data_IF_077164103030
#
_entry.id   IF_077164103030
#
_cell.length_a   1.000
_cell.length_b   1.000
_cell.length_c   1.000
_cell.angle_alpha   90.00
_cell.angle_beta   90.00
_cell.angle_gamma   90.00
#
_symmetry.space_group_name_H-M   'P 1'
#
loop_
_entity.id
_entity.type
_entity.pdbx_description
1 polymer ?
#
# COMPACT_ATOMS: atom_id res chain seq x y z
N UNK A 1 32.29 -45.20 15.06
CA UNK A 1 31.33 -44.16 14.85
C UNK A 1 30.95 -43.47 16.06
N UNK A 2 31.75 -41.98 16.27
CA UNK A 2 31.32 -40.82 17.06
C UNK A 2 30.25 -40.00 16.37
N UNK A 3 29.56 -39.42 17.38
CA UNK A 3 28.45 -38.07 17.67
C UNK A 3 29.55 -37.17 17.31
N UNK A 4 28.56 -35.74 15.94
CA UNK A 4 29.30 -34.49 16.51
C UNK A 4 28.33 -33.83 16.61
N UNK A 5 28.48 -33.39 18.27
CA UNK A 5 27.20 -32.73 18.67
C UNK A 5 27.65 -31.03 18.25
N UNK A 6 27.13 -30.32 17.68
CA UNK A 6 26.81 -28.94 17.83
C UNK A 6 26.91 -27.89 18.72
N UNK A 7 27.87 -27.37 19.17
CA UNK A 7 27.93 -26.33 20.39
C UNK A 7 27.02 -25.30 19.87
N UNK A 8 26.39 -24.88 20.85
CA UNK A 8 25.84 -23.53 20.39
C UNK A 8 26.17 -22.62 21.74
N UNK A 9 26.99 -21.07 20.72
CA UNK A 9 27.66 -20.66 21.50
C UNK A 9 26.41 -19.47 23.01
N UNK A 10 26.83 -19.21 23.77
CA UNK A 10 26.27 -18.45 24.74
C UNK A 10 26.51 -17.07 24.16
N UNK A 11 25.22 -16.18 24.08
CA UNK A 11 25.69 -14.59 24.34
C UNK A 11 26.36 -14.25 25.16
N UNK A 12 27.39 -13.10 24.42
CA UNK A 12 28.08 -12.58 25.98
C UNK A 12 27.40 -11.48 26.76
N UNK A 13 27.32 -11.72 27.68
CA UNK A 13 26.88 -10.28 28.40
C UNK A 13 26.93 -9.06 27.77
N UNK A 14 26.04 -8.20 27.84
CA UNK A 14 26.10 -6.63 27.16
C UNK A 14 26.83 -6.03 28.58
N UNK A 15 27.84 -5.21 28.20
CA UNK A 15 28.54 -4.38 28.91
C UNK A 15 27.70 -3.42 29.74
N UNK A 16 28.08 -3.35 31.28
CA UNK A 16 26.78 -2.99 31.84
C UNK A 16 27.13 -0.97 32.64
N UNK A 17 28.28 -0.32 31.00
CA UNK A 17 28.22 0.60 30.95
C UNK A 17 28.21 1.47 29.45
N UNK A 18 27.36 2.10 28.59
CA UNK A 18 27.85 2.47 27.38
C UNK A 18 28.31 4.33 27.61
N UNK A 19 29.17 4.47 26.80
CA UNK A 19 30.07 5.82 26.86
C UNK A 19 29.68 6.43 25.62
N UNK A 20 28.74 7.43 25.02
CA UNK A 20 28.92 7.80 23.82
C UNK A 20 28.82 9.62 24.35
N UNK A 21 29.84 10.06 23.29
CA UNK A 21 30.20 11.56 23.18
C UNK A 21 29.21 12.23 22.44
N UNK A 22 28.58 13.05 22.74
CA UNK A 22 27.66 13.96 22.43
C UNK A 22 28.08 15.43 22.78
N UNK A 23 28.55 16.30 22.09
CA UNK A 23 28.58 17.82 22.32
C UNK A 23 29.86 17.74 23.05
N UNK A 24 30.89 17.02 22.76
CA UNK A 24 32.20 17.53 23.64
C UNK A 24 32.08 17.37 25.01
N UNK A 25 31.12 16.88 25.89
CA UNK A 25 31.42 16.14 27.06
C UNK A 25 31.02 14.54 26.92
N UNK A 26 31.94 14.25 27.67
CA UNK A 26 31.57 12.67 28.27
C UNK A 26 30.50 12.63 29.08
N UNK A 27 29.74 11.73 28.91
CA UNK A 27 28.80 11.38 29.65
C UNK A 27 28.38 9.70 30.13
N UNK A 28 28.48 9.43 31.63
CA UNK A 28 28.17 8.07 31.51
C UNK A 28 26.69 8.12 32.18
N UNK A 29 26.12 6.87 31.31
CA UNK A 29 24.52 6.73 31.94
C UNK A 29 24.78 5.29 32.68
N UNK A 30 24.20 5.12 33.72
CA UNK A 30 23.83 3.93 34.37
C UNK A 30 22.34 3.17 33.90
N UNK A 31 22.59 2.06 32.90
CA UNK A 31 21.68 1.48 32.63
C UNK A 31 20.72 0.34 33.63
N UNK A 32 19.58 0.50 34.17
CA UNK A 32 18.82 0.25 35.16
C UNK A 32 18.86 -1.32 35.07
N UNK A 33 18.91 -2.22 36.54
CA UNK A 33 19.38 -3.64 36.19
C UNK A 33 17.92 -4.23 35.79
N UNK A 34 17.79 -4.80 34.80
CA UNK A 34 16.75 -5.67 34.46
C UNK A 34 16.35 -6.92 35.31
N UNK A 35 15.36 -7.04 35.94
CA UNK A 35 15.27 -8.31 36.40
C UNK A 35 14.45 -9.13 35.76
N UNK A 36 14.94 -10.62 35.69
CA UNK A 36 14.11 -11.11 34.62
C UNK A 36 13.32 -11.35 34.84
N UNK A 37 11.55 -11.81 33.60
CA UNK A 37 10.45 -12.09 34.05
C UNK A 37 10.45 -13.58 34.76
N UNK A 38 9.50 -13.58 35.96
CA UNK A 38 9.24 -15.18 36.37
C UNK A 38 8.37 -15.74 35.02
N UNK A 39 8.82 -16.93 35.34
CA UNK A 39 8.45 -17.96 34.11
C UNK A 39 6.98 -17.61 34.14
N UNK A 40 5.87 -17.57 33.28
CA UNK A 40 4.97 -18.09 32.56
C UNK A 40 4.50 -17.30 31.16
N UNK A 41 4.48 -17.43 30.37
CA UNK A 41 4.16 -16.85 29.15
C UNK A 41 4.82 -17.91 27.73
N UNK A 42 4.13 -19.00 27.79
CA UNK A 42 3.87 -19.41 26.24
C UNK A 42 2.74 -18.33 25.26
N UNK A 43 3.45 -18.24 24.53
CA UNK A 43 2.98 -17.53 23.46
C UNK A 43 3.98 -17.06 22.28
N UNK A 44 4.35 -17.53 21.25
CA UNK A 44 4.28 -17.16 19.60
C UNK A 44 5.57 -16.21 19.35
N UNK A 45 6.54 -17.21 19.10
CA UNK A 45 7.69 -16.45 18.11
C UNK A 45 7.00 -16.79 16.54
N UNK A 46 7.10 -16.21 15.90
CA UNK A 46 7.14 -16.50 14.85
C UNK A 46 8.42 -15.28 14.16
N UNK A 47 9.13 -16.23 13.39
CA UNK A 47 10.34 -15.32 12.74
C UNK A 47 9.69 -14.43 11.60
N UNK A 48 10.28 -13.33 11.61
CA UNK A 48 10.36 -12.47 10.31
C UNK A 48 11.17 -13.09 8.85
N UNK A 49 10.49 -14.08 8.49
CA UNK A 49 10.60 -14.56 7.15
C UNK A 49 9.79 -13.88 5.76
N UNK A 50 11.03 -13.96 4.96
CA UNK A 50 10.98 -13.01 3.74
C UNK A 50 10.27 -14.62 3.14
N UNK A 51 8.81 -14.81 3.10
CA UNK A 51 8.33 -15.66 2.20
C UNK A 51 7.71 -15.77 1.14
N UNK A 52 8.39 -16.74 -0.02
CA UNK A 52 8.15 -17.09 -1.44
C UNK A 52 6.40 -17.42 -1.09
N UNK A 53 5.79 -16.98 -2.25
CA UNK A 53 4.23 -17.32 -2.03
C UNK A 53 4.19 -19.00 -2.69
N UNK A 54 3.90 -19.59 -1.72
CA UNK A 54 3.40 -21.01 -1.72
C UNK A 54 2.05 -21.11 -1.27
N UNK A 55 1.12 -21.23 -2.31
CA UNK A 55 -0.28 -21.98 -2.19
C UNK A 55 -1.02 -21.69 -0.99
N UNK A 56 -2.24 -21.47 -0.43
CA UNK A 56 -3.67 -22.40 -0.09
C UNK A 56 -4.87 -21.45 -0.46
N UNK A 57 -5.87 -22.28 -0.95
CA UNK A 57 -7.15 -21.83 -1.02
C UNK A 57 -7.96 -22.45 -0.03
N UNK A 58 -9.22 -21.72 0.95
CA UNK A 58 -9.88 -22.73 1.65
C UNK A 58 -10.92 -23.94 1.04
N UNK A 59 -11.15 -24.69 1.95
CA UNK A 59 -11.83 -26.01 1.49
C UNK A 59 -13.16 -26.20 1.14
N UNK A 60 -13.40 -26.97 0.08
CA UNK A 60 -15.04 -26.96 -0.21
C UNK A 60 -15.69 -27.74 0.88
N UNK A 61 -17.25 -27.92 1.05
CA UNK A 61 -17.81 -28.76 2.03
C UNK A 61 -18.23 -30.15 0.88
N UNK A 62 -18.55 -31.60 1.75
CA UNK A 62 -18.42 -32.80 0.13
C UNK A 62 -20.66 -33.13 0.45
N UNK A 63 -20.64 -33.64 -0.93
CA UNK A 63 -21.41 -34.05 -1.19
C UNK A 63 -23.23 -34.80 -0.65
N UNK A 64 -23.89 -35.22 -1.42
CA UNK A 64 -24.94 -36.01 -1.80
C UNK A 64 -25.02 -36.82 -2.87
N UNK A 65 -25.29 -38.33 -3.25
CA UNK A 65 -24.82 -39.09 -3.96
C UNK A 65 -26.41 -38.83 -5.33
N UNK A 66 -25.46 -39.53 -6.41
CA UNK A 66 -26.28 -40.28 -7.36
C UNK A 66 -27.66 -40.33 -8.14
N UNK A 67 -28.38 -40.23 -8.81
CA UNK A 67 -28.57 -41.59 -10.02
C UNK A 67 -29.90 -41.00 -10.87
N UNK A 68 -29.62 -40.96 -12.44
CA UNK A 68 -31.17 -40.68 -12.89
C UNK A 68 -30.77 -40.00 -14.41
N UNK A 69 -31.11 -41.49 -15.51
CA UNK A 69 -30.98 -41.14 -17.11
C UNK A 69 -32.26 -39.88 -17.42
N UNK A 70 -31.96 -39.61 -18.29
CA UNK A 70 -33.30 -38.35 -18.86
C UNK A 70 -32.52 -37.72 -20.85
N UNK A 71 -32.65 -38.53 -21.66
CA UNK A 71 -32.32 -37.97 -23.20
C UNK A 71 -33.09 -36.26 -23.41
N UNK A 72 -32.68 -35.48 -24.27
CA UNK A 72 -32.89 -34.35 -24.65
C UNK A 72 -34.27 -33.71 -24.55
N UNK A 73 -33.78 -32.22 -24.59
CA UNK A 73 -34.65 -31.33 -25.51
C UNK A 73 -34.18 -30.41 -25.94
N UNK A 74 -33.66 -29.49 -26.72
CA UNK A 74 -32.88 -28.08 -27.25
C UNK A 74 -34.16 -27.01 -26.81
N UNK A 75 -33.42 -26.48 -26.15
CA UNK A 75 -34.74 -25.23 -25.22
C UNK A 75 -33.30 -23.86 -25.92
N UNK A 76 -34.33 -22.93 -26.91
CA UNK A 76 -34.00 -21.98 -27.50
C UNK A 76 -33.33 -21.41 -26.56
N UNK A 77 -32.33 -21.05 -27.20
CA UNK A 77 -31.35 -19.78 -26.98
C UNK A 77 -32.24 -18.21 -26.12
N UNK A 78 -32.15 -18.03 -25.62
CA UNK A 78 -33.07 -16.35 -25.02
C UNK A 78 -31.93 -15.93 -25.85
N UNK A 79 -32.29 -14.58 -26.67
CA UNK A 79 -32.17 -13.82 -27.33
C UNK A 79 -31.25 -12.76 -26.13
N UNK A 80 -29.97 -12.71 -26.48
CA UNK A 80 -29.09 -11.75 -25.40
C UNK A 80 -30.04 -10.14 -25.48
N UNK A 81 -29.94 -9.30 -24.63
CA UNK A 81 -30.49 -8.02 -24.75
C UNK A 81 -29.22 -7.35 -25.62
N UNK A 82 -29.25 -6.76 -26.52
CA UNK A 82 -28.65 -5.79 -27.33
C UNK A 82 -27.90 -4.91 -26.34
N UNK A 83 -26.15 -4.82 -26.34
CA UNK A 83 -25.51 -4.22 -25.41
C UNK A 83 -25.26 -3.14 -25.82
N UNK A 84 -26.27 -1.92 -25.27
CA UNK A 84 -25.64 -0.83 -25.63
C UNK A 84 -24.23 -0.35 -26.27
N UNK A 85 -24.38 0.45 -27.51
CA UNK A 85 -23.00 0.71 -27.62
C UNK A 85 -22.16 1.57 -26.95
N UNK A 86 -21.34 1.70 -25.97
CA UNK A 86 -20.79 2.87 -25.42
C UNK A 86 -19.47 3.42 -26.42
N UNK A 87 -19.21 4.38 -26.41
CA UNK A 87 -17.95 5.08 -26.70
C UNK A 87 -16.62 3.81 -26.66
N UNK A 88 -15.49 3.98 -27.52
CA UNK A 88 -14.53 3.20 -26.85
C UNK A 88 -13.55 3.22 -25.79
N UNK A 89 -13.43 4.24 -25.69
CA UNK A 89 -13.17 4.80 -23.99
C UNK A 89 -13.85 4.25 -22.96
N UNK A 90 -15.05 5.04 -23.21
CA UNK A 90 -16.12 4.20 -22.04
C UNK A 90 -15.80 2.99 -21.70
N UNK A 91 -15.83 1.97 -22.58
CA UNK A 91 -15.79 0.75 -22.34
C UNK A 91 -14.53 0.21 -21.78
N UNK A 92 -13.23 0.56 -21.94
CA UNK A 92 -11.90 0.66 -22.52
C UNK A 92 -11.92 1.01 -20.74
N UNK A 93 -12.36 2.18 -19.88
CA UNK A 93 -12.77 2.40 -18.12
C UNK A 93 -12.96 1.73 -18.09
N UNK A 94 -14.43 0.76 -18.33
CA UNK A 94 -15.42 0.09 -17.61
C UNK A 94 -14.05 -1.28 -17.14
N UNK A 95 -13.46 -1.51 -18.75
CA UNK A 95 -13.00 -3.22 -18.31
C UNK A 95 -11.58 -2.88 -17.67
N UNK A 96 -10.76 -1.47 -17.45
CA UNK A 96 -9.83 -1.63 -16.29
C UNK A 96 -10.54 -1.29 -15.21
N UNK A 97 -11.49 -0.80 -14.38
CA UNK A 97 -12.05 -0.83 -13.37
C UNK A 97 -12.66 -2.10 -13.01
N UNK A 98 -12.98 -2.70 -13.73
CA UNK A 98 -13.63 -4.06 -13.18
C UNK A 98 -12.94 -5.49 -13.20
N UNK A 99 -11.41 -5.11 -14.26
CA UNK A 99 -10.02 -6.18 -13.93
C UNK A 99 -9.42 -5.45 -12.78
N UNK A 100 -9.63 -4.02 -12.25
CA UNK A 100 -9.07 -4.15 -10.90
C UNK A 100 -9.75 -4.60 -9.97
N UNK A 101 -11.19 -4.83 -9.78
CA UNK A 101 -12.24 -5.52 -8.85
C UNK A 101 -11.50 -6.79 -8.91
N UNK A 102 -11.54 -7.26 -10.15
CA UNK A 102 -11.36 -8.84 -10.27
C UNK A 102 -9.77 -9.59 -9.46
N UNK A 103 -9.02 -8.95 -9.73
CA UNK A 103 -7.44 -8.86 -8.91
C UNK A 103 -7.70 -8.93 -8.20
N UNK A 104 -8.12 -7.15 -7.30
CA UNK A 104 -8.06 -7.26 -6.14
C UNK A 104 -8.91 -8.35 -4.98
N UNK A 105 -10.40 -9.58 -5.68
CA UNK A 105 -11.18 -10.55 -5.34
C UNK A 105 -9.96 -11.77 -5.50
N UNK A 106 -9.00 -11.64 -6.33
CA UNK A 106 -8.92 -13.49 -6.98
C UNK A 106 -7.34 -13.40 -6.85
N UNK A 107 -6.45 -12.35 -6.35
CA UNK A 107 -5.46 -12.15 -7.17
C UNK A 107 -4.77 -12.11 -8.84
N UNK A 108 -4.05 -11.80 -9.09
CA UNK A 108 -3.65 -11.74 -10.96
C UNK A 108 -3.53 -13.04 -11.29
N UNK A 109 -2.86 -14.46 -10.37
CA UNK A 109 -2.95 -15.73 -10.76
C UNK A 109 -4.16 -16.38 -10.59
N UNK A 110 -5.23 -16.33 -9.73
CA UNK A 110 -6.66 -16.69 -9.68
C UNK A 110 -7.57 -16.02 -10.64
N UNK A 111 -7.22 -14.92 -11.72
CA UNK A 111 -8.50 -14.09 -12.16
C UNK A 111 -8.08 -14.76 -13.64
N UNK A 112 -9.14 -14.98 -14.34
CA UNK A 112 -9.41 -14.88 -15.67
C UNK A 112 -9.81 -14.20 -17.00
N UNK A 113 -9.30 -14.02 -18.23
CA UNK A 113 -10.35 -13.32 -18.73
C UNK A 113 -11.51 -13.66 -19.03
N UNK A 114 -12.23 -14.78 -18.58
CA UNK A 114 -13.75 -14.85 -18.71
C UNK A 114 -14.19 -14.54 -17.69
N UNK A 115 -13.54 -14.54 -16.40
CA UNK A 115 -13.88 -13.76 -15.29
C UNK A 115 -14.45 -12.48 -15.58
N UNK A 116 -13.08 -11.71 -16.39
CA UNK A 116 -13.99 -10.52 -16.87
C UNK A 116 -15.43 -10.16 -18.10
N UNK A 117 -15.23 -11.15 -18.84
CA UNK A 117 -15.91 -10.82 -19.71
C UNK A 117 -17.28 -11.44 -19.54
N UNK A 118 -17.51 -12.18 -17.80
CA UNK A 118 -18.64 -12.76 -17.86
C UNK A 118 -19.12 -10.96 -16.63
N UNK A 119 -18.17 -10.16 -16.20
CA UNK A 119 -18.39 -9.55 -15.64
C UNK A 119 -19.10 -8.36 -16.14
N UNK A 120 -18.64 -8.40 -17.17
CA UNK A 120 -18.73 -6.39 -17.91
C UNK A 120 -19.57 -7.63 -18.76
N UNK A 121 -20.08 -8.36 -19.47
CA UNK A 121 -21.22 -8.84 -19.84
C UNK A 121 -20.87 -9.05 -21.79
N UNK A 122 -19.56 -9.54 -22.10
CA UNK A 122 -19.13 -9.32 -23.05
C UNK A 122 -18.59 -10.88 -23.31
N UNK A 123 -18.76 -11.03 -24.60
CA UNK A 123 -18.04 -12.39 -25.31
C UNK A 123 -16.62 -12.27 -24.73
N UNK A 124 -15.68 -13.38 -24.66
CA UNK A 124 -14.14 -13.53 -24.07
C UNK A 124 -13.76 -13.34 -25.55
N UNK A 125 -14.24 -13.45 -26.58
CA UNK A 125 -13.64 -13.29 -28.09
C UNK A 125 -13.55 -11.70 -27.65
N UNK A 126 -14.56 -10.65 -27.61
CA UNK A 126 -14.69 -9.57 -27.64
C UNK A 126 -13.89 -8.49 -26.39
N UNK A 127 -13.37 -9.18 -25.53
CA UNK A 127 -12.28 -8.88 -24.51
C UNK A 127 -10.77 -8.78 -25.30
N UNK A 128 -10.53 -9.55 -25.90
CA UNK A 128 -8.99 -9.16 -26.99
C UNK A 128 -9.01 -8.85 -27.70
N UNK A 129 -10.27 -8.33 -28.46
CA UNK A 129 -10.31 -6.43 -29.20
C UNK A 129 -9.13 -5.44 -28.09
N UNK A 130 -9.51 -5.57 -27.21
CA UNK A 130 -8.89 -4.82 -26.01
C UNK A 130 -7.81 -4.60 -25.95
N UNK A 131 -7.22 -5.99 -25.66
CA UNK A 131 -5.98 -6.89 -24.72
C UNK A 131 -5.61 -7.69 -25.96
N UNK A 132 -4.38 -8.16 -25.69
CA UNK A 132 -3.25 -9.05 -26.19
C UNK A 132 -3.05 -10.21 -25.31
N UNK A 133 -3.05 -10.04 -24.53
CA UNK A 133 -3.07 -10.97 -23.17
C UNK A 133 -3.62 -10.48 -21.76
N UNK A 134 -3.61 -11.47 -20.58
CA UNK A 134 -4.08 -10.80 -19.37
C UNK A 134 -2.94 -10.30 -18.97
N UNK A 135 -1.90 -9.95 -19.36
CA UNK A 135 -0.53 -9.53 -18.69
C UNK A 135 -0.82 -7.86 -19.58
N UNK A 136 -1.13 -7.96 -20.29
CA UNK A 136 -1.57 -6.78 -21.08
C UNK A 136 -2.46 -5.78 -19.90
N UNK A 137 -3.48 -6.49 -19.56
CA UNK A 137 -4.48 -6.06 -18.84
C UNK A 137 -4.32 -5.34 -17.32
N UNK A 138 -3.33 -6.45 -16.80
CA UNK A 138 -2.22 -6.40 -15.78
C UNK A 138 -1.65 -4.87 -15.84
N UNK A 139 -0.93 -4.77 -16.83
CA UNK A 139 -0.45 -3.41 -17.58
C UNK A 139 -0.76 -2.39 -17.13
N UNK A 140 -2.07 -2.48 -17.55
CA UNK A 140 -3.55 -1.22 -17.97
C UNK A 140 -3.68 -0.94 -16.59
N UNK A 141 -4.04 -1.65 -15.85
CA UNK A 141 -4.61 -1.58 -14.47
C UNK A 141 -3.25 -1.15 -13.47
N UNK A 142 -1.86 -1.61 -13.65
CA UNK A 142 -1.10 -0.84 -13.21
C UNK A 142 -0.38 0.40 -13.37
N UNK A 143 -0.63 0.54 -14.85
CA UNK A 143 -0.39 2.23 -15.76
C UNK A 143 -1.46 2.93 -15.26
N UNK A 144 -2.79 2.75 -15.09
CA UNK A 144 -3.75 3.90 -14.72
C UNK A 144 -3.63 4.08 -13.13
N UNK A 145 -3.46 3.24 -12.27
CA UNK A 145 -3.06 4.05 -10.81
C UNK A 145 -1.89 4.21 -10.89
N UNK A 146 -0.63 4.11 -11.13
CA UNK A 146 0.41 5.04 -11.08
C UNK A 146 0.64 5.80 -11.84
N UNK A 147 -0.15 5.91 -13.06
CA UNK A 147 -0.29 7.58 -13.54
C UNK A 147 -1.56 8.45 -12.69
N UNK A 148 -2.24 8.26 -11.90
CA UNK A 148 -3.75 9.11 -11.24
C UNK A 148 -2.71 9.32 -9.60
N UNK A 149 -2.07 8.03 -8.89
CA UNK A 149 -1.01 8.72 -8.02
C UNK A 149 0.11 9.69 -8.40
N UNK A 150 0.97 9.45 -9.56
CA UNK A 150 2.00 10.47 -9.70
C UNK A 150 1.05 12.07 -9.88
N UNK A 151 0.02 11.86 -10.73
CA UNK A 151 -0.42 13.27 -11.08
C UNK A 151 -1.15 14.06 -10.10
N UNK A 152 -1.49 13.22 -8.84
CA UNK A 152 -1.79 13.56 -7.28
C UNK A 152 -0.65 14.47 -6.86
N UNK A 153 0.48 13.47 -6.35
CA UNK A 153 1.45 14.08 -5.75
C UNK A 153 2.04 15.49 -6.80
N UNK A 154 2.42 15.20 -8.11
CA UNK A 154 2.84 16.50 -9.08
C UNK A 154 1.67 17.72 -8.37
N UNK A 155 0.69 17.69 -8.71
CA UNK A 155 -0.06 18.85 -8.69
C UNK A 155 0.14 19.24 -7.01
N UNK A 156 0.43 18.42 -6.40
CA UNK A 156 0.19 19.14 -4.91
C UNK A 156 1.80 19.81 -5.00
N UNK A 157 2.59 19.21 -5.24
CA UNK A 157 4.12 19.59 -5.36
C UNK A 157 4.48 20.69 -6.10
N UNK A 158 3.15 21.14 -6.99
CA UNK A 158 3.12 22.66 -8.06
C UNK A 158 2.31 23.77 -7.24
N UNK A 159 2.27 23.24 -5.94
CA UNK A 159 1.17 24.37 -5.17
C UNK A 159 2.38 25.32 -4.91
N UNK A 160 1.48 26.50 -4.36
CA UNK A 160 2.58 27.58 -3.75
C UNK A 160 3.18 27.55 -2.41
N UNK A 161 4.31 28.18 -2.17
CA UNK A 161 5.02 28.17 -0.42
C UNK A 161 6.30 26.99 -0.75
N UNK A 162 7.02 27.10 0.32
CA UNK A 162 8.13 26.77 0.42
C UNK A 162 8.01 24.92 -0.17
N UNK A 163 9.11 24.24 0.01
CA UNK A 163 9.42 22.91 -0.65
C UNK A 163 9.07 22.21 0.77
N UNK A 164 9.06 22.39 2.15
CA UNK A 164 8.83 21.91 3.51
C UNK A 164 7.06 21.86 3.44
N UNK A 165 6.34 22.99 3.02
CA UNK A 165 5.09 23.10 2.97
C UNK A 165 4.23 22.08 1.76
N UNK A 166 4.95 22.61 0.73
CA UNK A 166 4.61 21.44 -0.48
C UNK A 166 4.77 19.88 -0.18
N UNK A 167 6.11 19.44 0.29
CA UNK A 167 6.19 17.70 1.03
C UNK A 167 5.55 17.84 2.24
N UNK A 168 4.35 19.03 2.71
CA UNK A 168 3.56 18.12 3.99
C UNK A 168 2.21 17.96 3.18
N UNK A 169 1.96 18.73 1.97
CA UNK A 169 0.71 19.02 1.62
C UNK A 169 0.54 17.32 0.58
N UNK A 170 1.78 17.37 -0.34
CA UNK A 170 2.04 16.14 -0.92
C UNK A 170 1.80 14.64 0.15
N UNK A 171 2.24 14.64 1.13
CA UNK A 171 2.51 13.94 2.30
C UNK A 171 0.88 13.54 2.80
N UNK A 172 0.08 14.50 2.98
CA UNK A 172 -1.59 14.44 3.15
C UNK A 172 -2.41 14.25 1.91
N UNK A 173 -2.14 14.18 1.19
CA UNK A 173 -2.87 14.38 -0.02
C UNK A 173 -2.33 12.91 -0.72
N UNK A 174 -1.31 12.20 -0.91
CA UNK A 174 -0.96 10.82 -0.60
C UNK A 174 -1.80 9.75 -0.01
N UNK A 175 -1.80 9.89 1.16
CA UNK A 175 -2.62 9.21 2.02
C UNK A 175 -4.37 9.64 1.86
N UNK A 176 -4.54 10.50 1.78
CA UNK A 176 -5.95 10.91 0.88
C UNK A 176 -6.17 10.31 -0.14
N UNK A 177 -5.64 10.48 -0.98
CA UNK A 177 -5.52 9.46 -2.53
C UNK A 177 -5.15 8.05 -2.72
N UNK A 178 -4.55 7.68 -1.54
CA UNK A 178 -4.66 5.81 -0.90
C UNK A 178 -5.98 5.88 -0.23
N UNK A 179 -6.71 6.36 0.61
CA UNK A 179 -7.49 5.88 1.19
C UNK A 179 -9.16 5.78 0.52
N UNK A 180 -9.27 6.84 -0.50
CA UNK A 180 -10.18 6.96 -1.77
C UNK A 180 -10.16 5.79 -2.62
N UNK A 181 -9.07 5.13 -2.85
CA UNK A 181 -8.52 4.62 -4.39
C UNK A 181 -7.59 3.46 -3.63
N UNK A 182 -8.92 2.66 -2.14
CA UNK A 182 -7.66 1.82 -1.55
C UNK A 182 -7.99 0.23 -2.59
N UNK A 183 -8.81 0.28 -3.24
CA UNK A 183 -8.75 -1.34 -3.84
C UNK A 183 -7.36 -1.28 -5.05
N UNK A 184 -7.51 -0.30 -6.05
CA UNK A 184 -6.40 -0.04 -7.10
C UNK A 184 -5.08 0.26 -6.29
N UNK A 185 -5.12 0.82 -5.30
CA UNK A 185 -4.04 0.99 -4.57
C UNK A 185 -2.71 -0.94 -4.05
N UNK A 186 -4.13 -1.42 -3.48
CA UNK A 186 -3.65 -2.68 -3.08
C UNK A 186 -3.31 -3.32 -4.62
N UNK A 187 -4.10 -3.37 -5.37
CA UNK A 187 -3.95 -3.64 -6.37
C UNK A 187 -2.29 -3.55 -6.99
N UNK A 188 -1.88 -2.32 -7.13
CA UNK A 188 -0.91 -1.98 -7.35
C UNK A 188 0.56 -2.94 -6.65
N UNK A 189 0.32 -2.71 -5.05
CA UNK A 189 1.20 -2.68 -4.45
C UNK A 189 1.55 -4.15 -4.00
N UNK A 190 0.23 -5.07 -4.22
CA UNK A 190 0.62 -6.48 -4.71
C UNK A 190 0.81 -6.94 -6.01
N UNK A 191 0.50 -6.82 -6.82
CA UNK A 191 0.67 -7.51 -8.05
C UNK A 191 1.64 -6.95 -9.14
N UNK A 192 2.97 -5.64 -8.43
CA UNK A 192 3.58 -5.09 -9.15
C UNK A 192 4.57 -6.31 -9.71
N UNK A 193 5.09 -7.13 -8.24
CA UNK A 193 6.22 -8.39 -8.95
C UNK A 193 5.17 -9.47 -10.30
N UNK A 194 4.26 -9.37 -10.35
CA UNK A 194 3.27 -10.14 -11.19
C UNK A 194 3.53 -9.60 -12.57
N UNK A 195 3.63 -8.37 -12.44
CA UNK A 195 4.41 -7.97 -14.28
C UNK A 195 5.95 -8.55 -14.38
N UNK A 196 6.18 -8.62 -15.74
CA UNK A 196 7.82 -9.01 -16.21
C UNK A 196 8.36 -7.32 -15.67
N UNK A 197 9.99 -8.41 -15.86
CA UNK A 197 10.76 -6.71 -15.48
C UNK A 197 10.65 -5.92 -16.64
N UNK A 198 10.66 -6.11 -17.65
CA UNK A 198 10.41 -5.00 -18.58
C UNK A 198 9.31 -3.88 -18.51
N UNK A 199 7.52 -4.99 -18.43
CA UNK A 199 6.91 -3.77 -18.16
C UNK A 199 6.75 -2.95 -16.95
N UNK A 200 7.82 -3.72 -15.99
CA UNK A 200 7.87 -3.41 -14.73
C UNK A 200 9.08 -1.77 -14.54
N UNK A 201 9.90 -2.23 -15.37
CA UNK A 201 10.88 -1.17 -15.77
C UNK A 201 10.49 0.11 -16.27
N UNK A 202 9.45 -0.43 -17.00
CA UNK A 202 8.96 0.79 -18.49
C UNK A 202 7.71 1.88 -17.13
N UNK A 203 7.09 1.18 -16.48
CA UNK A 203 6.35 1.44 -15.66
C UNK A 203 6.79 2.43 -14.62
N UNK A 204 7.79 1.84 -13.69
CA UNK A 204 8.71 2.80 -12.76
C UNK A 204 9.49 3.35 -12.94
N UNK A 205 10.84 3.32 -13.96
CA UNK A 205 11.64 3.62 -14.29
C UNK A 205 11.93 4.32 -15.08
N UNK A 206 11.07 5.73 -15.27
CA UNK A 206 10.86 6.40 -15.72
C UNK A 206 11.39 7.66 -14.53
N UNK A 207 11.88 8.98 -15.11
CA UNK A 207 12.53 9.75 -14.26
C UNK A 207 11.48 10.93 -13.53
N UNK A 208 10.48 10.61 -13.96
CA UNK A 208 9.37 11.10 -13.11
C UNK A 208 8.51 10.18 -12.34
N UNK A 209 9.74 9.16 -11.58
CA UNK A 209 9.18 8.22 -10.75
C UNK A 209 8.52 9.18 -9.79
N UNK A 210 7.48 8.56 -9.01
CA UNK A 210 6.62 8.72 -7.74
C UNK A 210 7.67 9.27 -6.65
N UNK A 211 8.94 8.51 -6.60
CA UNK A 211 9.42 8.72 -5.49
C UNK A 211 10.92 10.17 -5.97
N UNK A 212 11.02 10.38 -7.15
CA UNK A 212 11.43 11.70 -7.75
C UNK A 212 11.08 13.33 -7.28
N UNK A 213 9.65 12.87 -7.01
CA UNK A 213 9.38 14.04 -6.43
C UNK A 213 9.47 14.20 -5.13
N UNK A 214 9.33 13.12 -4.34
CA UNK A 214 9.40 13.55 -2.83
C UNK A 214 11.41 13.92 -2.64
N UNK A 215 12.15 13.38 -3.30
CA UNK A 215 13.39 13.75 -3.32
C UNK A 215 13.93 14.92 -4.08
N UNK A 216 12.94 15.65 -4.79
CA UNK A 216 13.06 16.71 -5.41
C UNK A 216 12.74 17.99 -4.13
N UNK A 217 11.33 17.64 -4.05
CA UNK A 217 11.16 18.74 -2.68
C UNK A 217 12.01 18.71 -1.68
N UNK A 218 12.93 17.71 -1.23
CA UNK A 218 13.56 17.98 0.03
C UNK A 218 14.68 18.41 -0.85
N UNK A 219 15.03 18.28 -1.83
CA UNK A 219 16.80 18.44 -2.60
C UNK A 219 16.49 20.26 -2.56
N UNK A 220 15.25 21.14 -2.97
CA UNK A 220 14.85 22.09 -2.95
C UNK A 220 14.97 22.65 -1.79
N UNK A 221 14.21 21.87 -0.96
CA UNK A 221 14.06 22.77 0.83
C UNK A 221 15.10 22.55 1.37
N UNK A 222 17.05 22.13 1.20
CA UNK A 222 17.67 22.34 1.61
C UNK A 222 17.95 23.54 0.84
N UNK A 223 18.03 23.73 -0.33
CA UNK A 223 18.37 24.96 -0.98
C UNK A 223 18.05 26.12 -0.56
N UNK A 224 16.58 26.45 -0.05
CA UNK A 224 15.62 27.13 0.87
C UNK A 224 16.32 27.06 2.46
N UNK A 225 17.11 26.38 2.87
CA UNK A 225 17.13 26.18 3.94
C UNK A 225 16.61 25.97 5.34
N UNK A 226 15.34 24.91 4.45
CA UNK A 226 13.75 24.92 5.45
C UNK A 226 13.99 22.99 6.19
N UNK A 227 14.78 22.45 5.02
CA UNK A 227 15.33 21.53 5.30
C UNK A 227 17.15 20.79 6.03
N UNK A 228 16.79 19.85 6.28
CA UNK A 228 18.26 19.66 7.26
C UNK A 228 19.29 19.09 6.10
N UNK A 229 20.45 19.67 6.50
CA UNK A 229 21.91 19.38 5.21
C UNK A 229 22.30 18.06 5.61
N UNK A 230 21.97 17.31 6.71
CA UNK A 230 22.32 15.73 6.94
C UNK A 230 21.71 14.85 6.44
N UNK A 231 20.41 15.33 5.95
CA UNK A 231 19.87 13.68 5.25
C UNK A 231 19.90 13.50 4.09
N UNK A 232 20.40 12.80 3.80
CA UNK A 232 20.39 12.34 2.18
C UNK A 232 18.88 12.24 1.85
N UNK A 233 19.08 13.35 0.37
CA UNK A 233 17.64 13.21 -0.05
C UNK A 233 16.93 11.88 -0.35
N UNK A 234 17.78 11.54 -0.94
CA UNK A 234 17.21 10.03 -1.45
C UNK A 234 16.74 8.93 -0.03
N UNK A 235 17.57 8.61 0.99
CA UNK A 235 16.84 8.63 2.05
C UNK A 235 16.12 8.50 2.81
N UNK A 236 15.82 10.27 2.87
CA UNK A 236 14.62 10.63 3.14
C UNK A 236 13.09 10.44 2.47
N UNK A 237 13.27 10.63 1.27
CA UNK A 237 12.10 10.27 0.26
C UNK A 237 11.84 8.88 0.52
N UNK A 238 12.64 7.77 0.38
CA UNK A 238 12.43 6.50 0.86
C UNK A 238 11.86 5.99 2.37
N UNK A 239 12.22 6.83 3.02
CA UNK A 239 11.62 6.75 4.43
C UNK A 239 10.19 7.07 4.39
N UNK A 240 10.12 8.24 4.31
CA UNK A 240 8.28 9.12 3.39
C UNK A 240 7.83 7.79 2.68
N UNK A 241 8.25 7.37 1.67
CA UNK A 241 7.50 7.08 0.90
C UNK A 241 6.93 5.24 1.32
N UNK A 242 8.46 4.64 2.18
CA UNK A 242 8.22 3.57 2.86
C UNK A 242 7.27 3.35 3.98
N UNK A 243 6.48 4.19 4.66
CA UNK A 243 5.63 4.38 5.66
C UNK A 243 4.00 4.74 5.07
N UNK A 244 4.57 5.61 4.28
CA UNK A 244 2.84 5.85 3.20
C UNK A 244 2.31 4.68 2.54
N UNK A 245 3.13 3.75 1.74
CA UNK A 245 3.12 2.73 1.00
C UNK A 245 2.68 1.62 2.08
N UNK A 246 2.89 1.83 3.30
CA UNK A 246 2.42 0.43 4.79
C UNK A 246 0.91 0.66 4.66
N UNK A 247 0.08 1.51 4.92
CA UNK A 247 -1.18 1.97 4.70
C UNK A 247 -2.01 1.36 4.69
N UNK A 248 -2.07 0.39 3.15
CA UNK A 248 -3.26 -0.08 2.70
C UNK A 248 -2.92 -1.23 3.56
N UNK A 249 -2.27 -1.90 4.37
CA UNK A 249 -2.38 -2.94 5.12
C UNK A 249 -3.09 -2.37 6.35
N UNK A 250 -3.34 -1.80 6.94
CA UNK A 250 -4.18 -1.32 8.30
C UNK A 250 -4.98 0.19 8.14
N UNK A 251 -4.87 0.63 6.64
CA UNK A 251 -6.02 1.62 7.13
C UNK A 251 -7.36 0.58 6.62
N UNK A 252 -8.83 1.11 6.82
CA UNK A 252 -10.04 0.61 6.73
C UNK A 252 -10.92 2.11 7.10
N UNK A 253 -11.61 1.84 5.88
CA UNK A 253 -12.77 3.08 5.72
C UNK A 253 -13.69 2.90 6.46
N UNK A 254 -14.45 4.03 7.71
CA UNK A 254 -14.90 4.49 8.28
C UNK A 254 -14.55 3.73 9.72
N UNK A 255 -13.14 3.33 9.83
CA UNK A 255 -11.96 2.61 10.82
C UNK A 255 -12.03 4.28 11.66
N UNK A 256 -11.17 3.80 13.41
CA UNK A 256 -10.93 4.61 14.02
C UNK A 256 -10.00 6.21 13.70
N UNK A 257 -9.80 6.24 12.30
CA UNK A 257 -8.86 7.25 12.25
C UNK A 257 -9.51 7.76 10.58
N UNK A 258 -9.65 8.89 10.61
CA UNK A 258 -10.43 9.66 9.45
C UNK A 258 -8.53 9.51 8.26
N UNK A 259 -8.53 9.34 7.06
CA UNK A 259 -7.84 9.74 6.21
C UNK A 259 -6.40 10.86 6.29
N UNK A 260 -7.72 11.89 6.71
CA UNK A 260 -7.11 13.21 6.61
C UNK A 260 -5.94 13.23 8.33
N UNK A 261 -7.26 12.80 9.26
CA UNK A 261 -6.17 12.92 10.32
C UNK A 261 -5.02 11.82 10.15
N UNK A 262 -4.94 10.89 9.11
CA UNK A 262 -3.98 10.43 9.38
C UNK A 262 -2.95 10.81 8.47
N UNK A 263 -2.98 11.48 7.58
CA UNK A 263 -2.28 12.56 6.40
C UNK A 263 -1.82 13.34 7.62
N UNK A 264 -2.62 14.11 8.17
CA UNK A 264 -2.15 15.36 9.41
C UNK A 264 -0.87 14.48 10.44
N UNK A 265 -0.89 13.35 10.37
CA UNK A 265 0.11 13.21 11.73
C UNK A 265 1.61 12.31 11.37
N UNK A 266 0.98 11.69 9.67
CA UNK A 266 1.99 11.10 8.72
C UNK A 266 2.94 12.79 8.31
N UNK A 267 2.56 13.61 8.18
CA UNK A 267 3.19 14.92 7.24
C UNK A 267 3.80 15.39 8.76
N UNK A 268 3.41 15.83 9.51
CA UNK A 268 3.68 15.79 11.30
C UNK A 268 5.04 15.49 11.22
N UNK A 269 5.01 14.19 11.70
CA UNK A 269 6.41 13.29 12.12
C UNK A 269 7.51 13.80 11.04
N UNK A 270 7.20 13.49 9.67
CA UNK A 270 7.99 13.08 8.19
C UNK A 270 8.15 14.88 8.44
N UNK A 271 7.83 15.84 8.62
CA UNK A 271 8.23 17.31 8.25
C UNK A 271 8.86 17.46 9.69
N UNK A 272 8.50 17.52 10.49
CA UNK A 272 9.21 17.74 11.87
C UNK A 272 11.03 16.74 11.41
N UNK A 273 10.81 15.42 11.45
CA UNK A 273 12.24 15.09 11.30
C UNK A 273 12.74 15.48 9.96
N UNK A 274 12.73 16.37 9.35
CA UNK A 274 13.30 16.64 8.01
C UNK A 274 13.55 18.28 7.73
N UNK A 275 12.78 19.30 8.87
CA UNK A 275 12.87 20.64 9.09
C UNK A 275 14.01 20.79 9.86
N UNK A 276 14.94 22.64 9.46
CA UNK A 276 15.18 23.35 10.22
C UNK A 276 14.66 24.39 11.07
N UNK A 277 15.16 24.58 12.24
CA UNK A 277 14.34 25.77 13.41
C UNK A 277 14.19 26.85 12.14
N UNK A 278 14.69 27.06 11.28
CA UNK A 278 13.98 28.04 10.18
C UNK A 278 12.80 27.52 9.50
N UNK A 279 12.87 26.24 8.91
CA UNK A 279 11.90 25.14 8.26
C UNK A 279 10.32 25.12 9.09
N UNK A 280 10.68 25.19 10.42
CA UNK A 280 9.37 25.05 11.08
C UNK A 280 8.77 26.43 11.50
N UNK A 281 9.98 27.57 11.45
CA UNK A 281 9.07 29.11 11.93
C UNK A 281 8.54 29.04 10.34
N UNK A 282 8.32 29.17 9.13
CA UNK A 282 8.39 29.64 8.08
C UNK A 282 7.15 28.10 7.43
N UNK A 283 6.68 27.28 8.33
CA UNK A 283 5.92 26.22 7.90
C UNK A 283 4.52 26.52 7.94
N UNK A 284 3.78 26.30 6.58
CA UNK A 284 2.68 26.89 6.82
C UNK A 284 1.94 25.87 7.44
N UNK A 285 0.52 25.60 8.34
CA UNK A 285 -0.16 25.05 8.97
C UNK A 285 -1.01 24.69 7.62
N UNK A 286 -1.44 22.91 7.71
CA UNK A 286 -2.12 22.40 6.77
C UNK A 286 -4.07 23.22 7.44
N UNK A 287 -4.69 22.62 6.09
CA UNK A 287 -6.11 23.00 6.52
C UNK A 287 -6.51 21.91 7.85
N UNK A 288 -7.61 22.20 8.74
CA UNK A 288 -7.90 21.16 9.81
C UNK A 288 -9.06 20.11 9.39
N UNK A 289 -8.26 18.53 10.07
CA UNK A 289 -8.87 17.70 9.75
C UNK A 289 -10.58 17.89 9.83
N UNK A 290 -11.39 17.45 8.96
CA UNK A 290 -12.40 17.02 9.69
C UNK A 290 -12.76 16.65 11.45
N UNK A 291 -14.04 17.18 11.92
CA UNK A 291 -14.03 16.54 13.17
C UNK A 291 -14.54 15.09 13.13
N UNK A 292 -13.81 13.93 13.94
CA UNK A 292 -14.18 13.17 13.65
C UNK A 292 -15.70 12.22 13.91
N UNK A 293 -16.30 11.78 13.58
CA UNK A 293 -17.74 11.97 13.32
C UNK A 293 -17.87 11.30 14.77
N UNK A 294 -18.45 11.44 15.95
CA UNK A 294 -19.08 11.22 17.30
C UNK A 294 -19.36 9.63 16.72
N UNK A 295 -18.91 8.52 17.40
CA UNK A 295 -18.61 7.26 17.14
C UNK A 295 -20.82 7.11 18.01
N UNK A 296 -21.22 6.78 16.76
CA UNK A 296 -22.94 6.53 17.49
C UNK A 296 -22.58 5.39 18.57
N UNK A 297 -22.29 5.91 19.66
CA UNK A 297 -22.71 4.84 21.00
C UNK A 297 -24.04 3.68 20.17
N UNK A 298 -23.81 2.36 19.39
CA UNK A 298 -24.60 0.97 19.66
C UNK A 298 -25.24 1.04 21.21
N UNK A 299 -26.50 1.09 20.91
CA UNK A 299 -26.93 1.32 22.19
C UNK A 299 -26.60 -0.15 22.67
N UNK A 300 -26.12 -0.43 23.65
CA UNK A 300 -26.30 -1.97 24.43
C UNK A 300 -27.28 -2.79 24.12
N UNK A 301 -27.18 -3.65 23.36
CA UNK A 301 -28.17 -4.50 23.46
C UNK A 301 -28.97 -4.77 24.61
N UNK A 302 -30.19 -4.40 25.28
CA UNK A 302 -30.42 -4.55 26.26
C UNK A 302 -30.84 -6.10 26.84
N UNK A 303 -30.15 -6.73 27.73
CA UNK A 303 -30.74 -8.38 28.08
C UNK A 303 -31.74 -7.50 29.19
N UNK A 304 -33.12 -8.30 28.46
CA UNK A 304 -33.84 -9.00 29.64
C UNK A 304 -34.51 -9.23 28.36
#
# INVERSE_FOLDING_TARGET
MPRNGFQVNRPTPFPSRVTYRLYGRCQTVRTPAVRPPSRRFRGIHQPIGIVSAGKRAPPGRSSIATQGVGMAQSGRAGAAKPVERKPREDRWQEIVAVATQIFYEKGYQGASLQDLADRVGILKGSVYYYIASKQDLLVAVIEEVHRAGIENIEKLAATEGNALTRLQRVVIGHIEHVARNLISTTVFLHELNSLSDENRARILGDAHSYQQVFRNLIVEGKREGVVREEIDAKIGALSILGSLNWIYRWYRDGGEFPARTIGLQFADLHVHSLATAKGLAELEPPDPAPKPARRRRTPAAAKA
#
